data_IF_591887222784
#
_entry.id   IF_591887222784
#
_cell.length_a   1.000
_cell.length_b   1.000
_cell.length_c   1.000
_cell.angle_alpha   90.00
_cell.angle_beta   90.00
_cell.angle_gamma   90.00
#
_symmetry.space_group_name_H-M   'P 1'
#
loop_
_entity.id
_entity.type
_entity.pdbx_description
1 polymer ?
#
# COMPACT_ATOMS: atom_id res chain seq x y z
N UNK A 1 -11.49 15.59 -10.98
CA UNK A 1 -10.61 15.20 -9.91
C UNK A 1 -10.17 13.31 -9.95
N UNK A 2 -9.47 12.79 -9.28
CA UNK A 2 -9.11 11.42 -9.44
C UNK A 2 -8.84 11.07 -7.71
N UNK A 3 -9.91 10.44 -7.71
CA UNK A 3 -9.69 9.77 -6.25
C UNK A 3 -8.52 8.39 -6.02
N UNK A 4 -7.67 8.38 -5.33
CA UNK A 4 -6.60 7.51 -4.52
C UNK A 4 -7.07 6.89 -3.19
N UNK A 5 -7.24 5.68 -3.12
CA UNK A 5 -7.36 4.59 -1.85
C UNK A 5 -6.49 4.56 -1.33
N UNK A 6 -5.65 5.06 -0.12
CA UNK A 6 -4.94 4.64 0.66
C UNK A 6 -5.24 3.76 1.21
N UNK A 7 -4.21 2.33 1.60
CA UNK A 7 -4.93 0.86 2.01
C UNK A 7 -4.05 0.74 3.26
N UNK A 8 -4.24 0.51 4.55
CA UNK A 8 -2.77 0.80 5.34
C UNK A 8 -2.71 1.74 5.94
N UNK A 9 -3.93 2.87 6.00
CA UNK A 9 -3.47 4.59 6.03
C UNK A 9 -2.58 4.83 7.47
N UNK A 10 -2.87 4.51 8.06
CA UNK A 10 -2.02 4.73 9.62
C UNK A 10 -0.95 4.19 9.46
N UNK A 11 -0.19 3.37 8.49
CA UNK A 11 1.52 3.42 8.48
C UNK A 11 2.32 4.82 7.74
N UNK A 12 3.70 4.66 8.64
CA UNK A 12 3.91 5.38 7.75
C UNK A 12 4.75 6.47 6.76
N UNK A 13 4.52 5.20 6.02
CA UNK A 13 4.81 5.69 4.18
C UNK A 13 3.55 6.21 3.95
N UNK A 14 2.33 5.79 4.46
CA UNK A 14 0.98 6.21 3.76
C UNK A 14 0.48 7.33 4.27
N UNK A 15 0.82 7.68 5.58
CA UNK A 15 1.02 8.95 6.48
C UNK A 15 1.65 10.19 5.41
N UNK A 16 3.01 9.90 4.91
CA UNK A 16 3.24 10.67 4.05
C UNK A 16 3.00 11.20 2.80
N UNK A 17 2.62 9.35 2.02
CA UNK A 17 1.87 9.91 0.61
C UNK A 17 0.57 10.49 0.69
N UNK A 18 -0.27 10.54 1.98
CA UNK A 18 -1.50 10.72 1.97
C UNK A 18 -1.09 12.66 2.24
N UNK A 19 0.06 12.75 2.77
CA UNK A 19 0.19 14.22 2.51
C UNK A 19 0.34 14.69 1.35
N UNK A 20 1.22 14.35 0.89
CA UNK A 20 1.73 14.68 -0.88
C UNK A 20 0.16 14.31 -1.81
N UNK A 21 -0.02 13.57 -1.64
CA UNK A 21 -1.69 13.95 -2.63
C UNK A 21 -2.23 14.62 -2.51
N UNK A 22 -2.71 15.16 -1.04
CA UNK A 22 -3.55 16.29 -0.34
C UNK A 22 -3.06 18.02 -1.26
N UNK A 23 -1.33 17.75 -1.18
CA UNK A 23 -0.85 19.11 -1.73
C UNK A 23 -1.10 18.92 -3.42
N UNK A 24 -1.48 18.20 -3.65
CA UNK A 24 -1.94 18.33 -4.96
C UNK A 24 -3.66 18.63 -5.29
N UNK A 25 -4.12 19.25 -5.48
CA UNK A 25 -5.99 19.48 -5.74
C UNK A 25 -6.42 18.93 -6.47
N UNK A 26 -5.60 17.74 -7.43
CA UNK A 26 -6.27 17.51 -7.97
C UNK A 26 -6.91 15.89 -7.59
N UNK A 27 -6.78 15.70 -6.56
CA UNK A 27 -6.55 14.38 -5.87
C UNK A 27 -7.46 14.50 -5.05
N UNK A 28 -9.03 13.59 -4.56
CA UNK A 28 -9.59 13.02 -3.50
C UNK A 28 -8.69 11.99 -2.81
N UNK A 29 -8.60 11.99 -1.57
CA UNK A 29 -7.66 10.84 -1.18
C UNK A 29 -8.82 10.19 0.05
N UNK A 30 -8.89 8.91 -0.13
CA UNK A 30 -9.85 8.08 0.74
C UNK A 30 -8.97 7.39 1.54
N UNK A 31 -9.39 6.84 2.78
CA UNK A 31 -8.38 5.92 4.12
C UNK A 31 -8.53 5.37 4.50
N UNK A 32 -8.44 4.00 4.19
CA UNK A 32 -8.54 2.56 4.81
C UNK A 32 -8.02 1.69 5.70
N UNK A 33 -8.09 1.64 7.04
CA UNK A 33 -7.84 1.07 7.74
C UNK A 33 -8.18 0.38 9.35
N UNK A 34 -7.72 -0.70 9.87
CA UNK A 34 -8.53 -1.30 10.79
C UNK A 34 -9.00 0.08 11.99
N UNK A 35 -8.19 0.94 12.15
CA UNK A 35 -8.43 1.44 13.63
C UNK A 35 -8.58 3.19 13.31
N UNK A 36 -9.73 3.37 12.75
CA UNK A 36 -9.71 4.93 11.77
C UNK A 36 -9.70 6.00 13.19
N UNK A 37 -9.17 5.66 14.21
CA UNK A 37 -8.93 6.46 15.50
C UNK A 37 -7.61 7.38 15.47
N UNK A 38 -6.37 6.40 14.96
CA UNK A 38 -5.51 7.03 14.56
C UNK A 38 -5.24 7.65 13.23
N UNK A 39 -6.08 7.82 12.76
CA UNK A 39 -5.48 9.15 11.49
C UNK A 39 -5.21 10.29 12.58
N UNK A 40 -4.25 10.64 11.60
CA UNK A 40 -3.97 12.25 12.22
C UNK A 40 -4.80 13.14 11.34
N UNK A 41 -5.64 14.66 12.09
CA UNK A 41 -5.85 15.46 11.55
C UNK A 41 -5.60 16.27 10.41
N UNK A 42 -5.88 15.69 8.83
CA UNK A 42 -5.19 16.36 7.80
C UNK A 42 -6.12 17.84 7.73
N UNK A 43 -7.14 18.12 8.50
CA UNK A 43 -7.32 19.05 8.15
C UNK A 43 -7.75 19.87 6.58
N UNK A 44 -8.39 18.32 5.74
CA UNK A 44 -8.60 18.45 4.61
C UNK A 44 -10.07 17.68 4.29
N UNK A 45 -11.05 18.50 3.61
CA UNK A 45 -12.57 17.84 3.28
C UNK A 45 -12.40 17.39 2.07
N UNK A 46 -11.57 16.94 1.50
CA UNK A 46 -11.29 15.70 0.15
C UNK A 46 -10.40 14.33 0.63
N UNK A 47 -10.78 13.87 2.28
CA UNK A 47 -10.66 13.04 2.84
C UNK A 47 -11.71 12.57 3.54
N UNK A 48 -12.00 11.05 2.77
CA UNK A 48 -13.13 9.88 3.24
C UNK A 48 -12.37 8.82 4.03
N UNK A 49 -12.98 8.44 5.20
CA UNK A 49 -12.10 7.82 6.00
C UNK A 49 -12.89 6.26 5.92
N UNK A 50 -12.31 5.00 5.47
CA UNK A 50 -13.11 3.68 6.00
C UNK A 50 -12.74 3.20 6.51
N UNK A 51 -12.97 2.66 7.77
CA UNK A 51 -12.72 1.41 8.70
C UNK A 51 -12.96 -0.05 8.24
N UNK A 52 -11.77 -1.05 8.32
CA UNK A 52 -12.03 -2.40 7.68
C UNK A 52 -10.78 -2.94 7.80
N UNK A 53 -10.61 -4.22 7.61
CA UNK A 53 -9.77 -4.92 7.39
C UNK A 53 -9.50 -5.53 5.76
N UNK A 54 -7.89 -5.55 5.47
CA UNK A 54 -7.61 -5.60 4.18
C UNK A 54 -7.53 -6.69 3.45
N UNK A 55 -8.08 -7.70 4.69
CA UNK A 55 -8.10 -9.53 4.64
C UNK A 55 -9.68 -9.54 3.94
N UNK A 56 -10.53 -8.78 4.53
CA UNK A 56 -12.36 -8.77 4.50
C UNK A 56 -12.68 -7.96 2.86
N UNK A 57 -13.26 -8.78 1.90
CA UNK A 57 -13.78 -8.59 0.60
C UNK A 57 -14.51 -7.39 0.91
N UNK A 58 -15.47 -7.58 1.52
CA UNK A 58 -16.93 -6.63 1.63
C UNK A 58 -16.43 -5.43 2.15
N UNK A 59 -15.10 -5.20 3.10
CA UNK A 59 -14.63 -3.97 3.60
C UNK A 59 -14.13 -3.11 2.68
N UNK A 60 -13.17 -3.82 1.46
CA UNK A 60 -12.33 -3.19 0.62
C UNK A 60 -13.71 -3.13 -0.66
N UNK A 61 -14.72 -4.00 -0.93
CA UNK A 61 -15.14 -3.60 -1.98
C UNK A 61 -16.15 -1.87 -1.48
N UNK A 62 -16.52 -1.77 -0.47
CA UNK A 62 -17.05 -0.71 -0.12
C UNK A 62 -16.29 0.45 -0.21
N UNK A 63 -15.25 0.91 0.00
CA UNK A 63 -14.43 1.87 0.13
C UNK A 63 -13.68 1.72 -1.47
N UNK A 64 -14.03 1.07 -2.55
CA UNK A 64 -13.62 1.24 -3.99
C UNK A 64 -14.67 1.90 -5.03
N UNK A 65 -15.61 2.27 -4.62
CA UNK A 65 -16.77 3.20 -5.53
C UNK A 65 -16.11 4.22 -5.63
N UNK A 66 -15.78 4.51 -7.25
CA UNK A 66 -15.62 5.70 -7.88
C UNK A 66 -13.89 6.11 -7.32
N UNK A 67 -12.97 4.78 -6.99
CA UNK A 67 -11.69 5.30 -6.81
C UNK A 67 -10.81 4.57 -8.24
N UNK A 68 -9.81 5.90 -8.35
CA UNK A 68 -9.18 5.49 -9.73
C UNK A 68 -7.82 4.58 -9.75
N UNK A 69 -7.08 5.09 -8.40
CA UNK A 69 -6.35 4.55 -8.12
C UNK A 69 -5.80 3.46 -6.34
N UNK A 70 -5.50 2.86 -6.50
CA UNK A 70 -5.15 2.15 -4.96
C UNK A 70 -3.47 2.05 -4.96
N UNK A 71 -2.95 2.86 -3.24
CA UNK A 71 -1.94 3.03 -3.17
C UNK A 71 -1.82 2.22 -1.64
N UNK A 72 -1.30 0.63 -1.37
CA UNK A 72 -0.89 -0.12 -0.79
C UNK A 72 0.74 0.09 -0.19
N UNK A 73 -0.06 -0.05 1.56
CA UNK A 73 1.26 -0.08 2.22
C UNK A 73 1.20 -0.35 3.37
N UNK A 74 1.06 -2.24 3.66
CA UNK A 74 0.65 -2.53 4.31
C UNK A 74 1.69 -3.39 5.37
N UNK A 75 1.55 -4.35 6.13
CA UNK A 75 2.34 -5.03 7.11
C UNK A 75 1.03 -6.48 7.72
N UNK A 76 1.98 -7.37 8.02
CA UNK A 76 1.55 -8.53 8.73
C UNK A 76 1.18 -9.67 7.65
N UNK A 77 -0.36 -10.11 7.29
CA UNK A 77 -0.65 -11.09 6.28
C UNK A 77 -0.31 -10.50 5.22
N UNK A 78 0.23 -10.20 4.32
CA UNK A 78 0.82 -9.40 3.37
C UNK A 78 -0.12 -10.50 2.05
N UNK A 79 0.56 -11.98 2.27
CA UNK A 79 -0.21 -12.70 0.79
C UNK A 79 -1.59 -12.71 0.74
N UNK A 80 -2.18 -12.83 1.61
CA UNK A 80 -3.74 -12.82 1.77
C UNK A 80 -4.41 -11.00 1.62
N UNK A 81 -3.76 -10.33 2.21
CA UNK A 81 -4.22 -8.98 1.51
C UNK A 81 -4.01 -8.59 0.10
N UNK A 82 -3.01 -8.83 -0.17
CA UNK A 82 -2.71 -8.79 -1.30
C UNK A 82 -4.08 -9.28 -2.68
N UNK A 83 -4.20 -10.84 -2.22
CA UNK A 83 -4.86 -11.84 -2.60
C UNK A 83 -6.25 -11.26 -2.90
N UNK A 84 -6.61 -10.32 -1.59
CA UNK A 84 -8.32 -9.50 -1.42
C UNK A 84 -8.36 -8.51 -2.30
N UNK A 85 -6.76 -8.03 -2.46
CA UNK A 85 -6.98 -6.14 -3.12
C UNK A 85 -7.09 -6.76 -4.78
N UNK A 86 -6.73 -7.69 -4.93
CA UNK A 86 -6.32 -8.25 -6.55
C UNK A 86 -7.92 -8.13 -6.68
N UNK A 87 -8.86 -9.38 -5.70
CA UNK A 87 -9.87 -9.71 -6.06
C UNK A 87 -11.24 -8.11 -5.58
N UNK A 88 -10.95 -7.66 -4.60
CA UNK A 88 -11.55 -6.96 -4.92
C UNK A 88 -11.63 -5.62 -5.92
N UNK A 89 -10.02 -5.55 -6.42
CA UNK A 89 -9.97 -4.27 -7.13
C UNK A 89 -11.17 -4.85 -8.79
N UNK A 90 -10.43 -5.98 -8.70
CA UNK A 90 -11.09 -6.80 -10.39
C UNK A 90 -12.61 -6.67 -10.12
N UNK A 91 -12.76 -6.77 -8.83
CA UNK A 91 -14.79 -6.93 -8.91
C UNK A 91 -15.18 -5.98 -8.90
N UNK A 92 -14.84 -4.70 -8.64
CA UNK A 92 -15.10 -3.33 -9.05
C UNK A 92 -14.39 -2.73 -10.22
N UNK A 93 -13.81 -3.22 -10.96
CA UNK A 93 -13.33 -2.57 -12.10
C UNK A 93 -12.20 -1.57 -11.84
N UNK A 94 -11.58 -1.33 -10.62
CA UNK A 94 -10.40 -0.46 -10.32
C UNK A 94 -8.98 -1.11 -11.31
N UNK A 95 -8.20 -0.32 -11.44
CA UNK A 95 -7.48 -1.39 -12.44
C UNK A 95 -5.73 -0.77 -12.12
N UNK A 96 -5.75 0.57 -11.66
CA UNK A 96 -3.92 0.76 -11.36
C UNK A 96 -3.82 1.02 -9.93
N UNK A 97 -3.00 -0.16 -9.54
CA UNK A 97 -2.48 -0.17 -8.18
C UNK A 97 -0.69 -0.38 -8.15
N UNK A 98 -0.92 0.77 -7.24
CA UNK A 98 0.71 1.13 -6.71
C UNK A 98 1.03 0.30 -4.98
N UNK A 99 1.90 -0.60 -4.91
CA UNK A 99 1.71 -1.66 -4.18
C UNK A 99 3.58 -1.11 -3.14
N UNK A 100 3.80 -1.14 -1.97
CA UNK A 100 4.73 -1.39 -1.59
C UNK A 100 5.45 -2.07 -0.95
N UNK A 101 6.14 -2.37 -1.47
CA UNK A 101 6.97 -3.98 -1.10
C UNK A 101 8.09 -3.41 -0.37
N UNK A 102 9.52 -4.71 -0.72
CA UNK A 102 10.45 -4.61 0.51
C UNK A 102 11.82 -4.66 -0.98
N UNK A 103 12.76 -4.14 -0.38
CA UNK A 103 14.08 -4.58 -0.99
C UNK A 103 14.44 -6.03 -0.94
N UNK A 104 14.80 -6.59 -1.96
CA UNK A 104 16.11 -8.10 -1.97
C UNK A 104 14.40 -9.43 -1.76
N UNK A 105 13.33 -8.84 -2.50
CA UNK A 105 12.60 -9.75 -2.31
C UNK A 105 12.73 -10.72 -3.84
N UNK A 106 13.31 -10.21 -5.08
CA UNK A 106 13.74 -10.76 -6.00
C UNK A 106 15.64 -11.32 -5.98
N UNK A 107 15.61 -11.78 -4.78
CA UNK A 107 17.25 -11.66 -4.49
C UNK A 107 18.61 -10.83 -5.66
N UNK A 108 17.71 -9.60 -5.41
CA UNK A 108 18.56 -8.84 -6.61
C UNK A 108 19.68 -7.59 -5.89
N UNK A 109 20.08 -8.00 -4.44
CA UNK A 109 21.00 -7.09 -3.71
C UNK A 109 22.29 -7.71 -3.75
N UNK A 110 22.91 -6.74 -3.71
CA UNK A 110 24.67 -7.01 -3.57
C UNK A 110 25.35 -7.36 -2.27
N UNK A 111 25.73 -8.69 -2.28
CA UNK A 111 26.41 -9.09 -1.11
C UNK A 111 27.63 -8.29 -0.78
N UNK A 112 27.68 -8.29 0.99
CA UNK A 112 26.91 -8.50 1.41
C UNK A 112 25.67 -8.44 2.28
N UNK A 113 25.14 -7.20 1.85
CA UNK A 113 23.87 -6.42 2.10
C UNK A 113 22.75 -7.31 2.13
N UNK A 114 22.92 -8.11 1.02
CA UNK A 114 21.46 -9.08 0.30
C UNK A 114 21.74 -10.13 2.04
N UNK A 115 22.45 -10.51 2.00
CA UNK A 115 22.48 -11.31 3.50
C UNK A 115 22.26 -10.49 4.79
N UNK A 116 22.20 -9.86 5.18
CA UNK A 116 21.91 -8.75 6.15
C UNK A 116 20.45 -8.28 5.96
N UNK A 117 19.82 -7.93 4.83
CA UNK A 117 18.76 -7.71 4.35
C UNK A 117 17.92 -8.85 5.04
N UNK A 118 18.33 -10.14 4.42
CA UNK A 118 17.17 -11.17 4.84
C UNK A 118 17.41 -11.46 6.30
N UNK A 119 18.12 -11.13 7.09
CA UNK A 119 18.60 -11.32 8.34
C UNK A 119 17.42 -10.54 9.07
N UNK A 120 17.56 -9.13 8.38
CA UNK A 120 16.08 -8.37 9.45
C UNK A 120 15.17 -8.25 8.86
N UNK A 121 15.22 -9.05 7.49
CA UNK A 121 13.73 -8.85 7.12
C UNK A 121 12.55 -10.38 8.07
N UNK A 122 13.86 -11.43 7.81
CA UNK A 122 12.78 -12.53 8.00
C UNK A 122 11.95 -13.09 7.57
N UNK A 123 11.31 -13.69 7.99
CA UNK A 123 9.99 -14.54 7.33
C UNK A 123 8.80 -13.33 6.98
N UNK A 124 8.81 -11.99 6.87
CA UNK A 124 8.69 -10.89 6.49
C UNK A 124 8.97 -10.80 5.07
N UNK A 125 10.27 -10.87 4.56
CA UNK A 125 10.72 -11.09 3.43
C UNK A 125 10.04 -11.79 2.39
N UNK A 126 9.50 -13.06 3.08
CA UNK A 126 8.62 -13.63 2.28
C UNK A 126 7.49 -13.64 1.90
N UNK A 127 6.94 -12.77 3.06
CA UNK A 127 5.27 -12.34 2.80
C UNK A 127 5.35 -11.29 1.39
N UNK A 128 6.07 -10.35 1.46
CA UNK A 128 6.27 -9.33 0.71
C UNK A 128 6.49 -9.94 -1.04
N UNK A 129 7.67 -10.99 -0.84
CA UNK A 129 7.38 -11.77 -2.21
C UNK A 129 5.99 -12.47 -2.80
N UNK A 130 5.63 -13.38 -1.63
CA UNK A 130 4.32 -13.97 -2.00
C UNK A 130 3.15 -12.74 -2.63
N UNK A 131 3.27 -11.80 -1.94
CA UNK A 131 1.97 -10.67 -2.23
C UNK A 131 2.18 -9.91 -3.88
N UNK A 132 4.01 -10.03 -3.81
CA UNK A 132 4.41 -9.35 -5.28
C UNK A 132 3.97 -10.30 -6.11
N UNK A 133 4.22 -11.69 -6.28
CA UNK A 133 3.77 -12.58 -6.85
C UNK A 133 2.56 -12.54 -7.30
N UNK A 134 1.38 -12.28 -5.95
CA UNK A 134 0.32 -12.21 -6.76
C UNK A 134 -0.26 -11.18 -7.26
N UNK A 135 0.24 -10.55 -6.88
CA UNK A 135 -0.19 -8.91 -8.04
C UNK A 135 0.19 -9.40 -9.43
N UNK A 136 1.46 -9.55 -9.55
CA UNK A 136 2.25 -9.53 -11.00
C UNK A 136 1.82 -10.74 -11.96
N UNK A 137 0.68 -11.74 -11.21
CA UNK A 137 -0.08 -12.79 -11.91
C UNK A 137 -1.22 -12.28 -12.10
N UNK A 138 -1.59 -10.78 -11.19
CA UNK A 138 -2.90 -10.62 -11.40
C UNK A 138 -3.07 -9.47 -13.16
N UNK A 139 -3.70 -9.38 -13.52
CA UNK A 139 -3.85 -8.47 -14.98
C UNK A 139 -4.48 -6.59 -14.43
N UNK A 140 -4.02 -6.73 -13.18
CA UNK A 140 -3.83 -5.22 -12.83
C UNK A 140 -2.94 -4.45 -13.56
N UNK A 141 -3.11 -3.05 -13.87
CA UNK A 141 -2.22 -2.23 -13.96
C UNK A 141 -1.03 -2.17 -12.40
N UNK A 142 -0.40 -2.32 -12.37
CA UNK A 142 0.36 -2.15 -11.65
C UNK A 142 1.87 -2.13 -10.88
N UNK A 143 1.79 -1.29 -10.05
CA UNK A 143 3.42 -1.00 -9.78
C UNK A 143 4.07 -1.16 -8.40
N UNK A 144 5.12 -1.79 -8.40
CA UNK A 144 5.64 -2.63 -7.19
C UNK A 144 7.11 -1.65 -6.44
N UNK A 145 6.58 -0.95 -5.35
CA UNK A 145 8.19 -0.62 -4.87
C UNK A 145 8.22 -1.20 -3.96
N UNK A 146 10.02 -1.34 -4.32
CA UNK A 146 10.54 -1.58 -3.54
C UNK A 146 11.77 -0.79 -2.94
N UNK A 147 11.32 0.18 -1.86
CA UNK A 147 12.41 1.14 -1.40
C UNK A 147 13.49 0.71 -0.81
N UNK A 148 14.42 1.24 -0.54
CA UNK A 148 15.30 0.70 0.19
C UNK A 148 15.17 0.87 1.24
N UNK A 149 16.16 1.32 2.56
CA UNK A 149 15.76 1.09 3.81
C UNK A 149 15.48 2.70 4.66
N UNK A 150 14.43 2.80 4.43
CA UNK A 150 13.91 4.38 5.06
C UNK A 150 14.45 4.64 6.59
N UNK A 151 14.04 6.12 6.59
CA UNK A 151 15.18 6.92 7.44
C UNK A 151 13.77 8.27 7.93
N UNK A 152 13.77 8.67 9.32
CA UNK A 152 12.61 9.96 9.24
C UNK A 152 13.40 10.96 8.70
N UNK A 153 14.68 11.01 8.49
CA UNK A 153 15.68 12.30 8.04
C UNK A 153 14.96 12.73 7.10
N UNK A 154 14.89 14.44 6.75
CA UNK A 154 14.59 14.72 5.98
C UNK A 154 15.96 14.97 4.49
N UNK A 155 16.19 13.31 4.04
CA UNK A 155 17.46 13.05 3.12
C UNK A 155 16.51 13.34 1.79
N UNK A 156 16.72 13.77 0.65
CA UNK A 156 16.72 13.25 -0.58
C UNK A 156 18.37 12.54 -1.39
N UNK A 157 17.07 11.19 -1.19
CA UNK A 157 18.44 9.89 -1.83
C UNK A 157 18.26 10.03 -3.23
#
# INVERSE_FOLDING_TARGET
MKTVLIVGANGRVSIEATKIFLENSRFNVDLFLRNAHRIPDYASNRIKVYEGDAKNIEDLESALNNVDVVFASLSGSLDKQAETIVKAMDNKNVKRLIFVAAPGIYDELPEPFNQWNKEQFGEKLNRYRKASDIIENSDLDYTIIRPGWLTDKNENV
#
